data_IF_973256312015
#
_entry.id   IF_973256312015
#
_cell.length_a   1.000
_cell.length_b   1.000
_cell.length_c   1.000
_cell.angle_alpha   90.00
_cell.angle_beta   90.00
_cell.angle_gamma   90.00
#
_symmetry.space_group_name_H-M   'P 1'
#
loop_
_entity.id
_entity.type
_entity.pdbx_description
1 polymer ?
#
# COMPACT_ATOMS: atom_id res chain seq x y z
N UNK A 1 17.00 -37.85 34.32
CA UNK A 1 17.61 -38.28 35.19
C UNK A 1 17.96 -36.65 36.12
N UNK A 2 17.41 -37.16 37.35
CA UNK A 2 17.49 -36.25 38.83
C UNK A 2 18.77 -36.08 39.52
N UNK A 3 19.37 -34.89 39.28
CA UNK A 3 20.49 -34.57 40.07
C UNK A 3 20.63 -35.21 41.57
N UNK A 4 21.56 -35.83 41.98
CA UNK A 4 21.95 -36.73 42.69
C UNK A 4 22.02 -35.78 43.79
N UNK A 5 22.17 -34.43 43.81
CA UNK A 5 22.38 -33.44 44.95
C UNK A 5 20.76 -32.57 44.68
N UNK A 6 20.06 -32.91 44.42
CA UNK A 6 18.70 -32.22 44.61
C UNK A 6 17.90 -32.89 45.76
N UNK A 7 18.18 -32.27 46.98
CA UNK A 7 17.26 -32.24 47.91
C UNK A 7 16.37 -31.59 48.07
N UNK A 8 15.38 -31.96 47.49
CA UNK A 8 13.78 -31.13 47.39
C UNK A 8 13.59 -31.35 49.37
N UNK A 9 13.21 -30.49 50.19
CA UNK A 9 12.65 -30.87 51.32
C UNK A 9 11.54 -30.26 51.36
N UNK A 10 10.32 -31.19 51.01
CA UNK A 10 9.01 -30.51 51.23
C UNK A 10 8.19 -30.38 52.62
N UNK A 11 8.09 -29.01 53.13
CA UNK A 11 7.37 -28.85 54.64
C UNK A 11 6.08 -29.39 54.21
N UNK A 12 5.87 -30.52 55.32
CA UNK A 12 4.62 -31.14 55.66
C UNK A 12 3.83 -30.79 56.99
N UNK A 13 2.62 -30.57 57.17
CA UNK A 13 1.53 -30.44 57.88
C UNK A 13 0.77 -31.11 58.42
N UNK A 14 1.12 -32.41 59.45
CA UNK A 14 -0.18 -33.22 60.32
C UNK A 14 -1.56 -32.25 60.80
N UNK A 15 -2.76 -32.38 59.96
CA UNK A 15 -3.83 -32.25 60.56
C UNK A 15 -4.36 -33.51 61.34
N UNK A 16 -4.76 -32.86 62.69
CA UNK A 16 -5.31 -33.89 63.11
C UNK A 16 -7.12 -33.34 63.23
N UNK A 17 -7.34 -34.66 62.80
CA UNK A 17 -9.21 -34.63 62.21
C UNK A 17 -10.40 -33.45 63.74
N UNK A 18 -9.43 -33.60 64.66
CA UNK A 18 -10.33 -33.17 66.02
C UNK A 18 -10.13 -31.62 66.38
N UNK A 19 -9.54 -30.88 65.96
CA UNK A 19 -8.61 -29.62 66.22
C UNK A 19 -8.38 -28.66 65.61
N UNK A 20 -8.01 -29.04 64.40
CA UNK A 20 -7.03 -28.37 62.84
C UNK A 20 -6.00 -27.41 64.13
N UNK A 21 -5.17 -27.85 65.03
CA UNK A 21 -3.69 -27.35 65.22
C UNK A 21 -2.89 -28.48 64.21
N UNK A 22 -1.49 -27.70 64.14
CA UNK A 22 -0.74 -28.26 63.03
C UNK A 22 0.09 -28.96 64.24
N UNK A 23 0.19 -30.09 64.79
CA UNK A 23 0.75 -30.94 65.73
C UNK A 23 2.46 -31.53 65.07
N UNK A 24 2.71 -31.53 63.96
CA UNK A 24 4.05 -31.58 64.21
C UNK A 24 4.73 -30.90 62.78
N UNK A 25 5.50 -30.07 62.70
CA UNK A 25 6.22 -29.68 61.61
C UNK A 25 7.30 -30.90 60.75
N UNK A 26 7.28 -31.60 59.98
CA UNK A 26 8.01 -32.44 59.49
C UNK A 26 8.56 -32.15 58.40
N UNK A 27 9.79 -31.85 57.93
CA UNK A 27 10.86 -31.85 56.97
C UNK A 27 11.03 -32.99 56.44
N UNK A 28 10.21 -33.59 55.02
CA UNK A 28 10.31 -34.56 53.94
C UNK A 28 11.28 -34.57 52.93
N UNK A 29 12.29 -35.53 53.26
CA UNK A 29 13.06 -35.34 52.04
C UNK A 29 12.59 -36.76 51.00
N UNK A 30 12.70 -36.03 49.44
CA UNK A 30 12.26 -36.40 48.48
C UNK A 30 13.29 -37.80 48.20
N UNK A 31 12.88 -38.84 48.13
CA UNK A 31 14.08 -39.92 47.49
C UNK A 31 14.01 -40.24 45.74
N UNK A 32 12.95 -40.16 45.71
CA UNK A 32 12.80 -40.68 44.10
C UNK A 32 11.44 -39.73 43.87
N UNK A 33 11.32 -39.36 42.30
CA UNK A 33 10.04 -39.23 41.96
C UNK A 33 9.34 -39.98 41.53
N UNK A 34 8.31 -41.12 41.31
CA UNK A 34 7.63 -41.64 39.74
C UNK A 34 6.69 -41.12 39.45
N UNK A 35 7.30 -40.96 37.46
CA UNK A 35 6.40 -40.34 36.63
C UNK A 35 5.58 -41.63 36.27
N UNK A 36 4.16 -42.32 35.99
CA UNK A 36 3.60 -42.76 34.89
C UNK A 36 3.82 -42.05 33.90
N UNK A 37 4.24 -43.01 32.45
CA UNK A 37 4.34 -42.14 31.09
C UNK A 37 2.60 -42.50 30.85
N UNK A 38 2.09 -41.13 30.94
CA UNK A 38 0.83 -40.80 30.74
C UNK A 38 0.55 -40.57 29.00
N UNK A 39 -0.15 -41.28 28.29
CA UNK A 39 -0.62 -41.32 26.73
C UNK A 39 -0.96 -40.09 26.83
N UNK A 40 -0.47 -38.96 26.23
CA UNK A 40 -1.16 -37.55 25.46
C UNK A 40 -1.99 -38.17 24.58
N UNK A 41 -3.72 -38.29 25.03
CA UNK A 41 -4.47 -38.07 23.95
C UNK A 41 -4.68 -36.44 23.20
N UNK A 42 -3.82 -36.31 22.28
CA UNK A 42 -4.52 -35.22 21.80
C UNK A 42 -5.81 -34.60 21.35
N UNK A 43 -5.85 -34.06 22.16
CA UNK A 43 -7.48 -33.21 21.43
C UNK A 43 -7.48 -32.26 21.15
N UNK A 44 -8.21 -31.57 20.07
CA UNK A 44 -8.07 -30.67 18.87
C UNK A 44 -9.85 -29.96 20.00
N UNK A 45 -9.41 -28.40 20.20
CA UNK A 45 -10.67 -27.83 21.31
C UNK A 45 -10.66 -26.38 19.88
N UNK A 46 -11.95 -26.16 19.88
CA UNK A 46 -12.01 -25.39 18.31
C UNK A 46 -13.17 -24.74 19.48
N UNK A 47 -13.34 -23.35 19.61
CA UNK A 47 -14.23 -22.40 20.04
C UNK A 47 -15.16 -22.52 18.87
N UNK A 48 -16.52 -22.40 18.89
CA UNK A 48 -17.70 -22.55 17.88
C UNK A 48 -17.65 -21.35 17.78
N UNK A 49 -18.08 -20.17 19.08
CA UNK A 49 -17.96 -18.76 18.71
C UNK A 49 -17.19 -18.13 17.81
N UNK A 50 -15.84 -18.35 17.99
CA UNK A 50 -15.09 -17.75 17.53
C UNK A 50 -14.95 -18.30 15.77
N UNK A 51 -14.98 -19.36 15.52
CA UNK A 51 -15.08 -20.24 13.76
C UNK A 51 -16.72 -20.12 13.27
N UNK A 52 -17.76 -19.37 14.29
CA UNK A 52 -18.89 -19.13 13.62
C UNK A 52 -18.35 -17.46 13.08
N UNK A 53 -17.96 -17.03 14.33
CA UNK A 53 -17.70 -14.92 14.03
C UNK A 53 -16.66 -15.33 12.77
N UNK A 54 -15.27 -16.12 12.34
CA UNK A 54 -14.60 -15.86 11.23
C UNK A 54 -15.52 -16.30 10.29
N UNK A 55 -16.04 -17.53 9.95
CA UNK A 55 -17.29 -17.88 8.92
C UNK A 55 -18.07 -16.44 8.31
N UNK A 56 -19.07 -16.12 9.46
CA UNK A 56 -19.38 -15.06 9.21
C UNK A 56 -18.86 -13.67 8.49
N UNK A 57 -17.41 -13.18 8.67
CA UNK A 57 -16.74 -11.97 8.09
C UNK A 57 -16.54 -13.18 7.00
N UNK A 58 -15.54 -13.78 6.69
CA UNK A 58 -15.30 -14.66 5.79
C UNK A 58 -16.62 -14.42 4.44
N UNK A 59 -17.47 -15.08 5.15
CA UNK A 59 -18.98 -14.92 4.00
C UNK A 59 -19.41 -13.61 4.05
N UNK A 60 -19.25 -12.43 5.02
CA UNK A 60 -19.19 -10.92 4.42
C UNK A 60 -18.76 -10.46 3.34
N UNK A 61 -16.97 -10.61 3.84
CA UNK A 61 -16.18 -10.24 2.50
C UNK A 61 -16.02 -10.91 1.40
N UNK A 62 -16.60 -12.53 1.41
CA UNK A 62 -16.63 -13.14 -0.22
C UNK A 62 -17.62 -11.88 -0.76
N UNK A 63 -18.68 -12.06 -0.31
CA UNK A 63 -20.20 -11.42 -0.76
C UNK A 63 -19.78 -9.86 -1.63
N UNK A 64 -19.35 -8.94 -0.50
CA UNK A 64 -18.66 -7.88 -0.65
C UNK A 64 -17.60 -7.96 -1.89
N UNK A 65 -16.64 -8.93 -2.45
CA UNK A 65 -15.48 -9.32 -3.39
C UNK A 65 -16.84 -9.18 -4.83
N UNK A 66 -17.27 -10.56 -4.56
CA UNK A 66 -18.23 -10.54 -5.58
C UNK A 66 -19.30 -9.41 -6.13
N UNK A 67 -19.72 -8.96 -5.48
CA UNK A 67 -20.64 -7.25 -5.87
C UNK A 67 -19.68 -6.78 -6.49
N UNK A 68 -18.29 -6.14 -5.91
CA UNK A 68 -17.61 -5.17 -6.22
C UNK A 68 -16.83 -5.70 -7.81
N UNK A 69 -16.77 -7.15 -8.14
CA UNK A 69 -16.52 -7.58 -9.15
C UNK A 69 -17.58 -7.82 -10.14
N UNK A 70 -18.46 -8.06 -9.69
CA UNK A 70 -20.07 -7.78 -11.23
C UNK A 70 -20.12 -6.03 -11.80
N UNK A 71 -19.63 -5.26 -10.47
CA UNK A 71 -20.14 -3.63 -10.59
C UNK A 71 -18.99 -3.68 -11.69
N UNK A 72 -17.43 -4.12 -11.58
CA UNK A 72 -16.25 -3.94 -12.35
C UNK A 72 -15.95 -4.70 -13.55
N UNK A 73 -17.61 -5.57 -14.14
CA UNK A 73 -17.01 -6.45 -14.97
C UNK A 73 -17.26 -5.82 -16.17
N UNK A 74 -17.24 -4.58 -16.73
CA UNK A 74 -17.96 -4.15 -17.97
C UNK A 74 -17.37 -2.63 -18.01
N UNK A 75 -16.08 -2.10 -16.93
CA UNK A 75 -15.81 -1.14 -17.35
C UNK A 75 -14.00 -1.25 -18.11
N UNK A 76 -14.03 -0.57 -18.79
CA UNK A 76 -12.45 -0.12 -19.63
C UNK A 76 -11.76 -0.08 -18.03
N UNK A 77 -10.45 -0.99 -18.13
CA UNK A 77 -9.53 -1.27 -16.41
C UNK A 77 -8.47 -0.23 -16.90
N UNK A 78 -8.19 0.87 -16.27
CA UNK A 78 -7.24 1.93 -16.24
C UNK A 78 -6.28 1.47 -15.10
N UNK A 79 -5.62 -0.31 -15.08
CA UNK A 79 -4.77 -0.28 -13.99
C UNK A 79 -3.50 0.10 -14.06
N UNK A 80 -2.64 0.03 -15.40
CA UNK A 80 -1.63 0.49 -15.38
C UNK A 80 -1.60 1.54 -15.53
N UNK A 81 -0.24 2.76 -15.55
CA UNK A 81 -0.25 4.13 -15.99
C UNK A 81 -0.05 4.04 -17.45
N UNK A 82 0.30 2.80 -17.87
CA UNK A 82 0.76 2.36 -19.63
C UNK A 82 -0.73 2.45 -20.18
N UNK A 83 -1.75 2.06 -19.80
CA UNK A 83 -3.27 1.97 -19.78
C UNK A 83 -3.86 3.26 -19.81
N UNK A 84 -3.46 3.94 -18.60
CA UNK A 84 -4.12 5.67 -18.51
C UNK A 84 -3.38 6.26 -19.77
N UNK A 85 -2.25 6.33 -19.82
CA UNK A 85 -1.29 7.37 -21.20
C UNK A 85 -2.05 7.02 -22.74
N UNK A 86 -2.29 5.42 -22.97
CA UNK A 86 -2.56 5.12 -24.07
C UNK A 86 -4.37 5.38 -24.03
N UNK A 87 -5.24 5.06 -23.14
CA UNK A 87 -6.72 5.89 -22.97
C UNK A 87 -6.52 7.79 -23.51
N UNK A 88 -5.83 8.29 -22.23
CA UNK A 88 -5.55 9.95 -22.61
C UNK A 88 -5.10 10.67 -24.46
N UNK A 89 -4.06 9.78 -24.76
CA UNK A 89 -3.77 9.54 -26.18
C UNK A 89 -4.94 9.44 -27.16
N UNK A 90 -5.45 8.14 -27.26
CA UNK A 90 -6.35 8.35 -28.11
C UNK A 90 -7.86 8.82 -28.06
N UNK A 91 -7.86 9.18 -27.11
CA UNK A 91 -9.00 10.17 -26.54
C UNK A 91 -8.94 11.40 -25.24
N UNK A 92 -8.08 12.41 -25.57
CA UNK A 92 -7.28 13.90 -25.04
C UNK A 92 -8.80 14.02 -23.92
N UNK A 93 -8.67 14.92 -22.45
CA UNK A 93 -9.53 14.99 -21.71
C UNK A 93 -9.39 16.71 -22.13
N UNK A 94 -10.29 17.36 -22.76
CA UNK A 94 -10.90 18.83 -23.05
C UNK A 94 -10.35 19.95 -21.60
N UNK A 95 -10.71 18.96 -20.27
CA UNK A 95 -10.75 19.50 -19.46
C UNK A 95 -9.16 19.78 -19.12
N UNK A 96 -8.34 19.35 -19.00
CA UNK A 96 -6.59 19.14 -18.63
C UNK A 96 -5.79 19.79 -19.93
N UNK A 97 -6.81 20.60 -20.77
CA UNK A 97 -5.61 21.49 -21.98
C UNK A 97 -5.17 22.11 -21.60
N UNK A 98 -3.62 22.52 -21.89
CA UNK A 98 -2.69 23.65 -21.41
C UNK A 98 -2.29 23.57 -20.31
N UNK A 99 -2.45 22.14 -19.41
CA UNK A 99 -1.58 22.11 -18.24
C UNK A 99 -0.47 21.31 -18.21
N UNK A 100 0.23 21.10 -19.17
CA UNK A 100 1.52 20.49 -19.37
C UNK A 100 2.47 20.33 -18.31
N UNK A 101 2.27 21.32 -17.76
CA UNK A 101 3.25 21.78 -16.78
C UNK A 101 3.17 21.20 -15.61
N UNK A 102 2.15 21.02 -14.92
CA UNK A 102 1.39 20.87 -13.85
C UNK A 102 1.24 19.58 -13.35
N UNK A 103 2.18 19.19 -12.27
CA UNK A 103 2.52 17.90 -11.33
C UNK A 103 1.34 17.77 -10.95
N UNK A 104 0.87 16.42 -10.07
CA UNK A 104 0.07 15.73 -8.82
C UNK A 104 -0.21 16.85 -7.10
N UNK A 105 1.66 17.35 -7.51
CA UNK A 105 0.71 18.37 -6.21
C UNK A 105 -0.01 19.77 -6.60
N UNK A 106 0.06 19.56 -7.46
CA UNK A 106 -0.80 21.34 -8.18
C UNK A 106 -2.04 21.01 -8.12
N UNK A 107 -2.20 19.60 -8.58
CA UNK A 107 -4.00 19.14 -8.21
C UNK A 107 -4.40 18.69 -7.02
N UNK A 108 -3.63 18.68 -6.34
CA UNK A 108 -3.71 17.88 -4.61
C UNK A 108 -4.03 19.07 -3.72
N UNK A 109 -4.62 20.02 -4.17
CA UNK A 109 -4.86 20.78 -2.98
C UNK A 109 -4.81 20.17 -1.32
N UNK A 110 -4.47 20.60 -0.90
CA UNK A 110 -5.09 19.82 0.77
C UNK A 110 -5.71 21.18 1.66
N UNK A 111 -6.77 20.23 2.32
CA UNK A 111 -8.06 20.75 3.10
C UNK A 111 -7.60 22.12 3.57
N UNK A 112 -6.30 22.73 3.94
CA UNK A 112 -6.11 23.63 4.05
C UNK A 112 -5.76 24.72 3.18
N UNK A 113 -5.35 24.17 1.76
CA UNK A 113 -5.41 25.58 1.22
C UNK A 113 -6.21 25.91 0.47
N UNK A 114 -7.57 24.98 0.66
CA UNK A 114 -8.57 25.50 -0.11
C UNK A 114 -9.49 26.18 0.86
N UNK A 115 -9.32 26.27 2.21
CA UNK A 115 -9.93 27.18 3.01
C UNK A 115 -9.42 28.50 3.04
N UNK A 116 -8.24 28.91 2.44
CA UNK A 116 -7.51 30.16 2.29
C UNK A 116 -7.26 30.29 1.06
N UNK A 117 -7.53 29.78 -0.04
CA UNK A 117 -7.87 30.73 -1.55
C UNK A 117 -9.26 31.03 -1.64
N UNK A 118 -9.57 31.59 -2.27
CA UNK A 118 -10.87 32.02 -2.61
C UNK A 118 -10.93 31.02 -3.77
N UNK A 119 -12.11 30.76 -4.01
CA UNK A 119 -12.34 29.92 -5.13
C UNK A 119 -12.39 30.62 -6.37
N UNK A 120 -11.47 30.45 -6.92
CA UNK A 120 -10.74 30.41 -8.48
C UNK A 120 -11.21 29.68 -9.13
N UNK A 121 -12.42 29.81 -10.03
CA UNK A 121 -13.28 28.99 -10.72
C UNK A 121 -12.15 28.91 -11.85
N UNK A 122 -11.56 27.08 -11.99
CA UNK A 122 -11.08 26.65 -12.81
C UNK A 122 -9.62 26.61 -12.84
N UNK A 123 -8.76 25.65 -13.26
CA UNK A 123 -7.60 25.51 -13.28
C UNK A 123 -6.94 26.39 -14.21
N UNK A 124 -6.27 27.25 -13.87
CA UNK A 124 -5.30 28.51 -14.70
C UNK A 124 -4.93 27.75 -16.25
N UNK A 125 -5.45 27.76 -17.02
CA UNK A 125 -4.74 27.33 -18.99
C UNK A 125 -3.88 28.38 -19.22
N UNK A 126 -2.67 28.69 -18.67
CA UNK A 126 -1.81 29.57 -18.95
C UNK A 126 -0.39 29.15 -18.72
N UNK A 127 -0.15 29.44 -20.27
CA UNK A 127 1.74 28.79 -20.07
C UNK A 127 2.77 29.43 -18.84
N UNK A 128 3.14 28.57 -18.47
CA UNK A 128 4.24 28.40 -17.18
C UNK A 128 5.29 28.12 -17.33
N UNK A 129 6.31 29.03 -16.70
CA UNK A 129 7.57 28.54 -16.44
C UNK A 129 8.11 27.05 -16.41
N UNK A 130 8.77 26.31 -16.54
CA UNK A 130 9.13 25.11 -16.70
C UNK A 130 10.26 25.31 -15.30
N UNK A 131 9.97 24.51 -13.74
CA UNK A 131 10.86 24.54 -13.14
C UNK A 131 11.38 23.00 -13.03
N UNK A 132 12.60 23.19 -13.74
CA UNK A 132 13.22 21.79 -13.07
C UNK A 132 13.48 21.11 -11.90
N UNK A 133 12.45 20.38 -11.85
CA UNK A 133 12.44 19.52 -10.41
C UNK A 133 13.90 17.80 -10.81
N UNK A 134 14.57 17.80 -10.33
CA UNK A 134 15.39 16.59 -9.94
C UNK A 134 15.04 15.64 -9.13
N UNK A 135 13.78 15.36 -9.32
CA UNK A 135 12.74 14.48 -8.42
C UNK A 135 13.29 12.90 -7.74
N UNK A 136 13.23 12.79 -6.76
CA UNK A 136 13.68 11.35 -5.90
C UNK A 136 12.32 10.65 -6.07
N UNK A 137 12.51 9.24 -6.08
CA UNK A 137 11.38 8.13 -5.92
C UNK A 137 10.76 8.74 -4.73
N UNK A 138 11.51 9.33 -3.68
CA UNK A 138 10.45 9.62 -2.54
C UNK A 138 9.62 10.91 -2.84
N UNK A 139 9.54 11.99 -3.61
CA UNK A 139 8.90 12.72 -4.34
C UNK A 139 7.50 12.65 -4.77
N UNK A 140 7.10 11.34 -4.65
CA UNK A 140 6.12 11.08 -5.69
C UNK A 140 5.10 10.56 -4.69
N UNK A 141 5.79 9.97 -3.05
CA UNK A 141 5.00 9.98 -2.24
C UNK A 141 4.18 11.33 -1.45
N UNK A 142 3.20 11.18 -0.87
CA UNK A 142 2.44 12.50 0.01
C UNK A 142 3.35 12.02 1.74
N UNK A 143 3.35 13.42 2.38
CA UNK A 143 4.13 13.38 3.45
C UNK A 143 3.00 12.41 3.91
N UNK A 144 1.81 12.72 3.87
CA UNK A 144 0.57 11.92 4.96
C UNK A 144 0.71 10.52 4.38
N UNK A 145 1.40 9.71 3.50
CA UNK A 145 1.74 8.23 3.33
C UNK A 145 3.07 8.08 3.89
N UNK A 146 3.44 8.77 4.45
CA UNK A 146 4.66 8.42 4.93
C UNK A 146 4.56 8.52 6.19
N UNK A 147 3.43 9.37 6.74
CA UNK A 147 2.86 9.58 7.88
C UNK A 147 2.42 8.04 8.38
N UNK A 148 1.27 7.81 7.52
CA UNK A 148 0.80 6.15 7.97
C UNK A 148 1.72 5.12 7.97
N UNK A 149 2.47 4.83 6.86
CA UNK A 149 3.97 4.30 7.16
C UNK A 149 4.38 3.94 8.34
N UNK A 150 5.25 5.43 8.76
CA UNK A 150 6.50 5.35 9.79
C UNK A 150 5.58 5.38 11.26
N UNK A 151 4.79 6.28 11.47
CA UNK A 151 3.92 6.36 12.73
C UNK A 151 3.75 4.87 13.18
N UNK A 152 2.60 4.08 12.91
CA UNK A 152 2.47 3.22 13.15
C UNK A 152 3.22 1.83 13.24
N UNK A 153 4.19 1.84 12.15
CA UNK A 153 5.53 1.16 11.66
C UNK A 153 6.51 0.98 13.16
N UNK A 154 6.48 2.25 13.34
CA UNK A 154 8.01 2.94 13.93
C UNK A 154 6.96 2.96 15.95
N UNK A 155 6.33 3.23 16.06
CA UNK A 155 5.33 3.24 17.24
C UNK A 155 5.41 1.46 17.54
N UNK A 156 4.78 0.70 16.34
CA UNK A 156 5.28 -0.51 16.78
C UNK A 156 6.32 -1.40 17.01
N UNK A 157 7.23 -0.93 16.07
CA UNK A 157 8.36 -1.21 16.31
C UNK A 157 9.17 -0.77 17.95
N UNK A 158 8.87 0.41 18.09
CA UNK A 158 9.75 0.77 19.93
C UNK A 158 8.77 0.01 20.79
N UNK A 159 7.47 -0.22 20.58
CA UNK A 159 6.91 -1.02 21.57
C UNK A 159 7.21 -1.91 21.81
N UNK A 160 7.26 -3.49 20.22
CA UNK A 160 8.38 -4.61 20.38
C UNK A 160 9.44 -4.61 20.87
N UNK A 161 10.24 -3.32 20.89
CA UNK A 161 11.72 -3.01 21.54
C UNK A 161 11.93 -3.13 23.11
N UNK A 162 11.08 -2.20 23.41
CA UNK A 162 10.89 -2.10 24.56
C UNK A 162 9.83 -3.23 25.54
N UNK A 163 9.12 -3.79 24.96
CA UNK A 163 8.51 -5.19 25.48
C UNK A 163 9.67 -6.13 25.51
N UNK A 164 10.70 -6.05 24.59
CA UNK A 164 11.62 -7.47 24.67
C UNK A 164 12.92 -6.65 25.71
N UNK A 165 13.00 -5.69 25.87
CA UNK A 165 14.17 -5.30 26.66
C UNK A 165 13.59 -5.37 28.23
N UNK A 166 11.84 -5.45 28.07
CA UNK A 166 11.38 -5.18 29.74
C UNK A 166 11.37 -6.62 30.16
N UNK A 167 11.08 -7.65 29.01
CA UNK A 167 11.12 -8.93 29.29
C UNK A 167 12.61 -9.65 29.67
N UNK A 168 13.67 -9.15 28.87
CA UNK A 168 14.56 -9.72 29.42
C UNK A 168 15.18 -8.90 30.27
N UNK A 169 15.14 -8.52 30.60
CA UNK A 169 15.81 -7.74 32.27
C UNK A 169 14.70 -8.70 33.38
N UNK A 170 13.23 -8.97 33.21
CA UNK A 170 12.63 -9.47 33.95
C UNK A 170 13.28 -11.09 34.22
N UNK A 171 13.48 -11.77 32.97
CA UNK A 171 14.29 -12.79 33.04
C UNK A 171 15.76 -12.84 33.16
N UNK A 172 16.11 -11.87 34.07
CA UNK A 172 17.64 -11.98 34.84
C UNK A 172 18.49 -11.82 33.91
N UNK A 173 18.36 -10.87 32.60
CA UNK A 173 19.50 -10.54 31.87
C UNK A 173 19.36 -10.98 30.52
N UNK A 174 20.20 -10.75 29.14
CA UNK A 174 19.96 -11.30 27.95
C UNK A 174 20.57 -12.92 27.92
N UNK A 175 21.95 -13.10 28.71
CA UNK A 175 22.25 -14.03 28.55
C UNK A 175 21.66 -15.07 28.75
N UNK A 176 20.58 -15.55 30.34
CA UNK A 176 20.12 -16.22 30.54
C UNK A 176 18.84 -16.34 29.71
N UNK A 177 18.07 -15.24 29.40
CA UNK A 177 16.99 -15.12 28.27
C UNK A 177 17.40 -15.97 27.23
N UNK A 178 18.30 -15.97 26.59
CA UNK A 178 18.93 -16.55 25.50
C UNK A 178 19.39 -17.85 25.05
N UNK A 179 20.02 -18.33 26.74
CA UNK A 179 20.34 -19.85 26.84
C UNK A 179 18.88 -20.47 27.17
N UNK A 180 17.87 -19.96 28.01
CA UNK A 180 16.23 -20.76 27.90
C UNK A 180 15.55 -20.90 27.05
N UNK A 181 15.62 -19.49 25.83
CA UNK A 181 14.92 -19.95 24.84
C UNK A 181 15.22 -20.66 23.63
N UNK A 182 14.59 -21.59 23.42
CA UNK A 182 14.26 -21.86 22.12
C UNK A 182 13.36 -21.46 21.11
N UNK A 183 14.15 -21.97 20.04
CA UNK A 183 13.11 -21.34 18.68
C UNK A 183 11.95 -22.22 18.54
N UNK A 184 10.36 -21.17 18.30
CA UNK A 184 9.76 -21.97 17.75
C UNK A 184 9.06 -22.12 19.07
N UNK A 185 7.50 -23.14 18.75
CA UNK A 185 6.33 -22.66 19.43
C UNK A 185 6.68 -23.94 20.53
N UNK A 186 7.48 -23.83 21.90
CA UNK A 186 7.72 -24.67 22.88
C UNK A 186 7.68 -24.48 23.96
N UNK A 187 6.91 -25.56 25.00
CA UNK A 187 6.79 -25.39 26.53
C UNK A 187 7.34 -25.37 27.37
N UNK A 188 8.75 -25.50 26.88
CA UNK A 188 9.76 -24.87 27.59
C UNK A 188 10.33 -23.54 27.26
N UNK A 189 9.43 -22.61 26.70
CA UNK A 189 9.88 -21.59 26.46
C UNK A 189 9.45 -21.01 27.67
N UNK A 190 10.07 -19.28 28.14
CA UNK A 190 9.49 -19.05 28.91
C UNK A 190 8.17 -17.51 29.20
N UNK A 191 7.56 -18.07 29.85
CA UNK A 191 6.39 -17.12 29.92
C UNK A 191 6.17 -15.90 29.22
N UNK A 192 5.05 -15.06 29.01
CA UNK A 192 5.66 -13.67 28.91
C UNK A 192 5.49 -13.23 30.01
N UNK A 193 6.39 -12.28 30.89
CA UNK A 193 6.60 -11.60 32.08
C UNK A 193 7.28 -10.12 31.13
N UNK A 194 6.52 -9.74 31.62
CA UNK A 194 6.59 -8.06 31.01
C UNK A 194 6.34 -7.15 32.20
N UNK A 195 7.29 -6.10 32.76
CA UNK A 195 7.22 -4.92 33.46
C UNK A 195 5.92 -4.10 32.85
N UNK A 196 4.59 -3.66 33.33
CA UNK A 196 3.96 -2.94 32.78
C UNK A 196 4.55 -1.65 33.45
N UNK A 197 4.16 -0.35 32.61
CA UNK A 197 4.29 0.92 32.83
C UNK A 197 3.24 1.35 33.59
N UNK A 198 1.74 0.78 34.47
CA UNK A 198 1.35 1.10 35.23
C UNK A 198 0.37 -0.31 35.64
N UNK A 199 0.20 -0.20 36.79
CA UNK A 199 -0.43 -1.30 38.03
C UNK A 199 -2.37 -1.57 36.86
N UNK A 200 -2.91 -0.71 36.77
CA UNK A 200 -4.42 -0.72 35.46
C UNK A 200 -3.48 -1.69 34.24
N UNK A 201 -2.59 -1.66 33.63
CA UNK A 201 -2.21 -2.07 32.69
C UNK A 201 -2.11 -3.31 32.48
N UNK A 202 -1.29 -3.21 33.54
CA UNK A 202 -0.82 -5.01 34.39
C UNK A 202 -2.22 -5.47 34.24
N UNK A 203 -2.97 -4.86 35.05
CA UNK A 203 -4.31 -6.04 36.14
C UNK A 203 -5.23 -6.20 34.42
N UNK A 204 -5.03 -5.40 33.63
CA UNK A 204 -6.23 -4.87 32.48
C UNK A 204 -5.35 -6.78 31.47
N UNK A 205 -4.46 -6.43 31.48
CA UNK A 205 -3.30 -7.56 30.63
C UNK A 205 -3.70 -9.07 31.07
N UNK A 206 -3.21 -9.25 32.63
CA UNK A 206 -3.46 -10.40 33.29
C UNK A 206 -4.85 -11.13 33.81
N UNK A 207 -5.80 -10.13 33.41
CA UNK A 207 -7.80 -10.17 32.96
C UNK A 207 -7.88 -11.13 32.18
N UNK A 208 -7.12 -10.34 30.87
CA UNK A 208 -6.83 -10.63 29.97
C UNK A 208 -6.74 -12.37 29.06
N UNK A 209 -5.46 -12.20 29.49
CA UNK A 209 -4.49 -13.74 29.54
C UNK A 209 -5.18 -14.52 30.35
N UNK A 210 -6.15 -14.15 31.31
CA UNK A 210 -6.69 -15.21 32.19
C UNK A 210 -7.98 -16.21 30.89
N UNK A 211 -8.32 -15.49 29.95
CA UNK A 211 -9.27 -16.27 29.31
C UNK A 211 -8.75 -16.45 28.00
N UNK A 212 -9.06 -17.96 27.74
CA UNK A 212 -8.08 -18.44 26.42
C UNK A 212 -8.53 -17.68 25.14
N UNK A 213 -9.74 -16.59 25.09
CA UNK A 213 -10.35 -16.06 24.41
C UNK A 213 -8.77 -14.66 23.81
N UNK A 214 -9.10 -14.45 25.21
CA UNK A 214 -8.06 -13.03 25.19
C UNK A 214 -6.84 -13.00 25.60
N UNK A 215 -6.30 -14.44 26.07
CA UNK A 215 -4.72 -14.57 25.58
C UNK A 215 -4.26 -15.38 23.96
N UNK A 216 -5.22 -15.54 23.12
CA UNK A 216 -5.31 -15.53 21.77
C UNK A 216 -5.40 -14.05 21.32
N UNK A 217 -6.32 -13.24 21.90
CA UNK A 217 -5.91 -11.62 21.24
C UNK A 217 -4.84 -11.34 21.50
N UNK A 218 -4.36 -11.02 22.60
CA UNK A 218 -2.60 -10.87 23.14
C UNK A 218 -1.69 -11.47 21.96
N UNK A 219 -1.70 -12.28 22.08
CA UNK A 219 -0.74 -12.95 21.32
C UNK A 219 -0.59 -12.74 20.02
N UNK A 220 -2.16 -12.43 19.14
CA UNK A 220 -2.32 -11.76 17.77
C UNK A 220 -2.09 -10.24 17.74
N UNK A 221 -2.14 -9.28 18.71
CA UNK A 221 -2.40 -7.73 18.81
C UNK A 221 -1.00 -7.43 17.95
N UNK A 222 0.45 -7.91 17.86
CA UNK A 222 1.36 -7.91 16.64
C UNK A 222 1.28 -8.19 15.36
N UNK A 223 0.27 -9.39 15.13
CA UNK A 223 0.02 -9.56 13.81
C UNK A 223 -0.90 -8.71 13.04
N UNK A 224 -1.63 -8.10 14.01
CA UNK A 224 -2.48 -7.50 13.06
C UNK A 224 -1.78 -6.16 12.94
N UNK A 225 -0.96 -5.54 13.06
CA UNK A 225 0.15 -4.53 12.80
C UNK A 225 0.77 -4.83 11.76
N UNK A 226 1.16 -6.52 11.87
CA UNK A 226 2.23 -7.12 10.36
C UNK A 226 1.20 -6.92 9.41
N UNK A 227 -0.14 -7.38 9.46
CA UNK A 227 -1.32 -7.51 8.24
C UNK A 227 -1.26 -6.16 7.79
N UNK A 228 -1.45 -4.95 8.82
CA UNK A 228 -1.73 -3.82 8.28
C UNK A 228 -1.03 -2.98 7.28
N UNK A 229 0.70 -3.38 7.88
CA UNK A 229 1.40 -2.48 7.12
C UNK A 229 2.32 -2.91 5.82
N UNK A 230 2.09 -4.25 5.52
CA UNK A 230 2.18 -4.19 3.75
C UNK A 230 1.12 -3.86 3.02
N UNK A 231 -0.21 -3.32 3.56
CA UNK A 231 -0.78 -2.95 2.50
C UNK A 231 -0.43 -1.41 2.14
N UNK A 232 -0.40 -0.69 3.26
CA UNK A 232 0.63 0.60 3.35
C UNK A 232 1.48 0.57 2.63
N UNK A 233 2.82 0.06 2.74
CA UNK A 233 4.18 -0.13 2.16
C UNK A 233 3.75 -0.69 0.88
N UNK A 234 3.05 -1.41 0.32
CA UNK A 234 2.06 -1.35 -1.13
C UNK A 234 1.90 -0.54 -1.75
N UNK A 235 0.97 0.11 -1.24
CA UNK A 235 0.68 1.65 -2.03
C UNK A 235 1.85 2.71 -1.74
N UNK A 236 2.50 2.76 -0.75
CA UNK A 236 3.97 3.59 -1.08
C UNK A 236 4.93 3.18 -2.49
N UNK A 237 4.94 1.61 -2.29
CA UNK A 237 5.59 1.14 -3.70
C UNK A 237 5.40 1.55 -4.52
N UNK A 238 3.96 1.07 -5.06
CA UNK A 238 3.46 1.56 -6.32
C UNK A 238 3.46 2.58 -6.51
N UNK A 239 3.23 4.01 -6.08
CA UNK A 239 3.63 5.14 -5.90
C UNK A 239 4.76 5.39 -6.56
N UNK A 240 5.82 4.70 -6.13
CA UNK A 240 7.07 4.98 -6.24
C UNK A 240 7.31 4.49 -7.77
N UNK A 241 7.09 2.85 -8.17
CA UNK A 241 7.48 2.47 -9.72
C UNK A 241 6.82 3.28 -10.43
N UNK A 242 5.37 3.65 -10.41
CA UNK A 242 4.53 4.78 -11.25
C UNK A 242 5.35 5.83 -11.36
N UNK A 243 6.17 6.51 -10.61
CA UNK A 243 6.80 7.87 -10.69
C UNK A 243 7.96 7.25 -11.56
N UNK A 244 8.81 6.48 -11.19
CA UNK A 244 10.02 5.62 -12.00
C UNK A 244 9.81 5.27 -13.30
N UNK A 245 8.55 4.73 -13.74
CA UNK A 245 8.12 4.31 -14.77
C UNK A 245 7.65 5.73 -15.87
N UNK A 246 7.23 6.70 -15.49
CA UNK A 246 6.81 7.72 -15.95
C UNK A 246 8.04 8.37 -16.59
N UNK A 247 8.72 8.85 -15.22
CA UNK A 247 10.06 9.68 -15.58
C UNK A 247 10.86 8.75 -16.69
N UNK A 248 10.70 7.29 -16.80
CA UNK A 248 11.57 6.65 -17.62
C UNK A 248 11.36 7.08 -19.06
N UNK A 249 9.74 7.50 -19.30
CA UNK A 249 9.92 7.61 -20.70
C UNK A 249 9.91 9.25 -21.01
N UNK A 250 10.69 10.13 -20.08
CA UNK A 250 11.46 11.00 -20.57
C UNK A 250 12.68 11.13 -21.06
N UNK A 251 13.22 9.91 -20.37
CA UNK A 251 14.61 9.31 -20.76
C UNK A 251 15.11 9.20 -21.89
N UNK A 252 14.45 8.15 -22.70
CA UNK A 252 14.17 7.64 -23.79
C UNK A 252 12.95 6.82 -24.20
N UNK A 253 13.10 7.04 -25.85
CA UNK A 253 11.76 6.21 -26.29
C UNK A 253 11.37 5.17 -25.86
N UNK A 254 10.24 4.79 -25.25
CA UNK A 254 9.85 3.67 -25.51
C UNK A 254 8.41 3.49 -25.66
N UNK A 255 7.75 1.54 -25.72
CA UNK A 255 6.48 1.42 -26.03
C UNK A 255 5.95 1.92 -24.78
N UNK A 256 4.77 1.61 -24.75
CA UNK A 256 3.51 1.80 -23.48
C UNK A 256 3.96 0.02 -23.13
N UNK A 257 3.43 0.29 -21.63
CA UNK A 257 3.19 -0.79 -20.95
C UNK A 257 1.92 -1.28 -20.49
N UNK A 258 0.64 -2.23 -21.28
CA UNK A 258 -0.83 -1.89 -20.83
C UNK A 258 -1.30 -3.11 -20.69
N UNK A 259 -2.33 -4.05 -20.65
CA UNK A 259 -2.58 -4.88 -19.97
C UNK A 259 -3.13 -5.29 -21.19
N UNK A 260 -3.73 -4.77 -22.36
CA UNK A 260 -3.99 -5.22 -23.74
C UNK A 260 -3.29 -4.48 -24.84
N UNK A 261 -2.08 -5.30 -25.09
CA UNK A 261 -1.30 -5.03 -26.00
C UNK A 261 -1.72 -4.72 -27.42
N UNK A 262 -1.36 -3.28 -28.16
CA UNK A 262 -1.81 -3.47 -29.62
C UNK A 262 -0.29 -2.80 -30.13
N UNK A 263 0.23 -3.35 -31.26
CA UNK A 263 1.28 -2.92 -32.37
C UNK A 263 2.40 -3.15 -31.26
N UNK A 264 3.44 -2.21 -31.06
CA UNK A 264 4.62 -2.41 -30.48
C UNK A 264 4.13 -2.63 -29.19
N UNK A 265 3.35 -2.08 -28.87
CA UNK A 265 3.20 -2.39 -27.05
C UNK A 265 3.55 -3.72 -26.00
N UNK A 266 3.94 -2.67 -24.89
CA UNK A 266 4.73 -4.39 -24.37
C UNK A 266 3.56 -4.68 -23.63
N UNK A 267 2.67 -5.82 -22.99
CA UNK A 267 2.27 -6.47 -22.09
C UNK A 267 2.19 -6.20 -20.82
N UNK A 268 2.11 -5.56 -20.07
CA UNK A 268 2.01 -5.61 -18.57
C UNK A 268 1.61 -6.58 -17.87
N UNK A 269 2.24 -7.17 -16.83
CA UNK A 269 1.78 -8.13 -16.27
C UNK A 269 1.41 -8.04 -14.57
N UNK A 270 -0.01 -7.77 -15.11
CA UNK A 270 -1.23 -7.16 -14.30
C UNK A 270 -0.69 -6.57 -12.73
N UNK A 271 0.56 -6.16 -12.44
CA UNK A 271 1.24 -5.41 -11.21
C UNK A 271 1.92 -4.38 -12.06
N UNK A 272 1.99 -3.29 -11.60
CA UNK A 272 2.05 -1.92 -11.61
C UNK A 272 3.68 -1.90 -11.06
N UNK A 273 3.98 -3.00 -9.75
CA UNK A 273 5.25 -3.59 -9.40
C UNK A 273 6.20 -4.45 -10.39
N UNK A 274 7.01 -4.25 -11.00
CA UNK A 274 7.79 -5.90 -11.20
C UNK A 274 7.78 -6.83 -10.86
N UNK A 275 7.51 -7.59 -11.04
CA UNK A 275 7.17 -8.98 -10.23
C UNK A 275 8.06 -9.94 -9.78
N UNK A 276 8.98 -9.31 -9.67
CA UNK A 276 10.62 -10.14 -8.57
C UNK A 276 10.43 -9.11 -7.45
N UNK A 277 10.09 -7.89 -7.41
CA UNK A 277 10.09 -7.17 -6.28
C UNK A 277 8.63 -7.39 -5.76
N UNK A 278 7.52 -7.50 -6.17
CA UNK A 278 6.51 -7.95 -5.59
C UNK A 278 6.75 -9.27 -4.91
N UNK A 279 7.42 -10.35 -5.67
CA UNK A 279 7.42 -11.83 -4.90
C UNK A 279 8.34 -11.35 -3.39
N UNK A 280 9.55 -10.66 -3.59
CA UNK A 280 10.45 -10.57 -2.85
C UNK A 280 9.60 -9.87 -1.44
N UNK A 281 8.78 -8.65 -1.57
CA UNK A 281 8.34 -8.00 -0.27
C UNK A 281 7.74 -8.99 0.16
N UNK A 282 6.77 -9.54 -0.86
CA UNK A 282 5.49 -10.74 -0.26
C UNK A 282 6.13 -12.32 0.67
N UNK A 283 6.89 -12.61 -0.02
CA UNK A 283 8.21 -13.22 0.63
C UNK A 283 8.48 -12.82 2.52
N UNK A 284 9.00 -11.57 2.11
CA UNK A 284 9.58 -11.03 3.49
C UNK A 284 8.60 -10.41 4.46
N UNK A 285 7.62 -10.27 4.20
CA UNK A 285 6.59 -10.22 4.55
C UNK A 285 5.93 -11.41 5.26
N UNK A 286 5.74 -11.96 4.29
CA UNK A 286 4.67 -13.69 5.13
C UNK A 286 6.13 -14.25 6.05
N UNK A 287 7.43 -14.12 5.63
CA UNK A 287 8.49 -14.46 6.72
C UNK A 287 8.27 -13.85 8.41
N UNK A 288 8.26 -12.86 7.80
CA UNK A 288 8.54 -11.41 8.99
C UNK A 288 6.85 -12.03 10.12
N UNK A 289 5.52 -12.44 9.33
CA UNK A 289 4.26 -12.91 9.95
C UNK A 289 5.20 -14.31 10.65
N UNK A 290 5.43 -15.13 9.93
CA UNK A 290 5.50 -16.59 10.72
C UNK A 290 6.40 -16.60 11.68
N UNK A 291 7.61 -15.58 11.38
CA UNK A 291 8.68 -15.18 13.04
C UNK A 291 7.77 -14.99 13.71
N UNK A 292 6.83 -13.78 13.91
CA UNK A 292 5.67 -13.66 14.78
C UNK A 292 4.89 -14.30 15.38
N UNK A 293 4.56 -15.17 14.40
CA UNK A 293 3.83 -16.62 15.47
C UNK A 293 4.24 -17.27 15.79
N UNK A 294 5.93 -17.65 15.75
CA UNK A 294 6.52 -18.09 16.34
C UNK A 294 7.45 -17.70 17.56
N UNK A 295 7.03 -15.98 17.66
CA UNK A 295 7.98 -14.94 18.95
C UNK A 295 7.09 -15.14 19.74
N UNK A 296 5.32 -15.35 19.63
CA UNK A 296 4.86 -14.66 20.38
C UNK A 296 3.35 -15.55 20.51
N UNK A 297 2.81 -16.67 21.54
CA UNK A 297 2.17 -17.50 21.39
C UNK A 297 1.12 -18.44 22.26
N UNK A 298 0.33 -18.73 22.55
CA UNK A 298 -0.73 -19.37 23.54
C UNK A 298 -0.49 -20.71 23.59
N UNK A 299 -0.25 -21.60 24.87
CA UNK A 299 -0.05 -22.83 25.19
C UNK A 299 -1.37 -22.84 26.32
N UNK A 300 -1.95 -23.92 26.01
CA UNK A 300 -3.23 -24.21 26.72
C UNK A 300 -3.03 -25.45 27.68
N UNK A 301 -2.99 -25.52 28.87
CA UNK A 301 -2.07 -26.44 29.66
C UNK A 301 -3.40 -26.80 30.54
N UNK A 302 -3.99 -28.47 30.60
CA UNK A 302 -4.86 -28.63 31.26
C UNK A 302 -4.25 -29.97 32.20
N UNK A 303 -5.17 -29.38 33.64
CA UNK A 303 -4.61 -30.74 34.59
C UNK A 303 -5.32 -31.59 34.55
N UNK A 304 -5.54 -33.38 34.99
CA UNK A 304 -5.93 -33.79 34.71
C UNK A 304 -5.97 -34.64 36.23
N UNK A 305 -7.22 -35.00 36.56
CA UNK A 305 -7.21 -35.18 38.40
C UNK A 305 -6.67 -36.89 37.98
N UNK A 306 -5.94 -37.06 39.17
CA UNK A 306 -5.39 -38.33 40.02
C UNK A 306 -6.02 -39.46 39.50
N UNK A 307 -7.43 -38.91 40.03
CA UNK A 307 -9.10 -39.75 40.52
C UNK A 307 -9.87 -39.24 39.97
N UNK A 308 -10.60 -40.33 38.95
CA UNK A 308 -11.60 -39.70 37.83
C UNK A 308 -13.03 -39.30 38.66
N UNK A 309 -12.71 -39.95 39.86
CA UNK A 309 -13.99 -39.48 40.98
C UNK A 309 -14.36 -38.36 40.86
N UNK A 310 -13.28 -37.67 41.52
CA UNK A 310 -13.16 -36.02 41.93
C UNK A 310 -13.43 -34.84 40.78
N UNK A 311 -14.77 -34.73 40.79
CA UNK A 311 -15.42 -33.42 39.65
C UNK A 311 -14.95 -32.34 40.58
N UNK A 312 -13.70 -31.92 40.67
CA UNK A 312 -13.35 -30.61 40.95
C UNK A 312 -13.54 -29.37 40.15
N UNK A 313 -13.50 -28.35 40.30
CA UNK A 313 -13.96 -27.17 39.09
C UNK A 313 -12.54 -26.85 38.06
N UNK A 314 -12.38 -27.40 37.08
CA UNK A 314 -11.46 -27.46 36.52
C UNK A 314 -11.03 -26.03 35.95
N UNK A 315 -9.99 -25.62 36.58
CA UNK A 315 -9.61 -23.81 35.36
C UNK A 315 -8.40 -24.28 34.77
N UNK A 316 -8.86 -24.45 33.69
CA UNK A 316 -7.10 -24.85 32.46
C UNK A 316 -6.30 -23.69 32.84
N UNK A 317 -5.24 -23.55 32.47
CA UNK A 317 -4.15 -22.55 32.88
C UNK A 317 -4.09 -22.32 31.17
N UNK A 318 -4.04 -20.85 31.01
CA UNK A 318 -3.90 -20.53 29.81
C UNK A 318 -2.22 -19.16 30.13
N UNK A 319 -1.48 -19.63 29.39
CA UNK A 319 -0.54 -18.40 29.54
C UNK A 319 -0.10 -18.09 28.09
N UNK A 320 1.18 -16.71 27.53
CA UNK A 320 1.33 -16.31 26.72
C UNK A 320 2.77 -16.77 26.93
N UNK A 321 3.39 -17.63 25.38
CA UNK A 321 4.57 -17.65 25.91
C UNK A 321 5.25 -16.90 24.67
N UNK A 322 6.70 -17.01 24.93
CA UNK A 322 7.68 -16.42 23.92
C UNK A 322 8.84 -16.87 23.63
N UNK A 323 9.43 -16.56 22.38
CA UNK A 323 10.54 -17.28 21.77
C UNK A 323 11.46 -15.68 21.84
N UNK A 324 12.28 -15.74 22.55
CA UNK A 324 13.46 -14.98 22.61
C UNK A 324 13.66 -14.43 21.19
N UNK A 325 14.48 -15.82 20.28
CA UNK A 325 15.17 -16.03 18.93
C UNK A 325 13.91 -15.40 18.16
N UNK A 326 12.78 -15.95 18.09
CA UNK A 326 12.29 -15.66 17.26
C UNK A 326 11.81 -14.38 17.47
N UNK A 327 11.46 -13.54 18.11
CA UNK A 327 11.22 -12.05 18.79
C UNK A 327 12.15 -11.44 18.23
N UNK A 328 13.60 -11.43 18.48
CA UNK A 328 14.74 -10.98 17.79
C UNK A 328 14.50 -11.02 16.20
N UNK A 329 14.33 -12.25 15.55
CA UNK A 329 14.41 -12.49 14.41
C UNK A 329 12.81 -11.24 13.70
N UNK A 330 12.28 -11.55 13.91
CA UNK A 330 11.02 -10.45 14.27
C UNK A 330 11.33 -8.95 13.63
N UNK A 331 12.17 -8.16 15.02
CA UNK A 331 12.42 -7.08 15.09
C UNK A 331 13.89 -7.06 13.80
N UNK A 332 14.46 -7.74 13.43
CA UNK A 332 14.94 -7.34 12.83
C UNK A 332 14.71 -7.56 11.24
N UNK A 333 13.75 -8.55 11.19
CA UNK A 333 12.94 -7.93 9.36
C UNK A 333 12.23 -7.17 9.65
N UNK A 334 11.75 -6.71 10.80
CA UNK A 334 10.64 -5.48 10.74
C UNK A 334 11.17 -4.37 10.86
N UNK A 335 12.71 -4.12 10.97
CA UNK A 335 13.47 -3.24 10.64
C UNK A 335 13.90 -2.72 9.37
N UNK A 336 14.43 -3.55 8.89
CA UNK A 336 14.41 -4.10 7.25
C UNK A 336 13.44 -3.58 6.40
N UNK A 337 12.34 -4.11 6.64
CA UNK A 337 10.74 -3.19 6.19
C UNK A 337 10.63 -2.43 6.22
N UNK A 338 11.07 -1.47 7.57
CA UNK A 338 10.79 0.27 7.75
C UNK A 338 11.55 0.84 6.87
N UNK A 339 12.86 -0.12 6.76
CA UNK A 339 13.99 1.13 6.40
C UNK A 339 14.26 1.14 4.42
N UNK A 340 14.28 -0.02 3.96
CA UNK A 340 13.87 -0.31 2.63
C UNK A 340 12.90 0.78 2.30
N UNK A 341 12.21 1.56 2.24
CA UNK A 341 11.50 2.23 1.39
C UNK A 341 12.14 3.40 1.51
N UNK A 342 12.54 3.99 2.95
CA UNK A 342 13.34 4.98 2.94
C UNK A 342 14.98 5.24 2.19
N UNK A 343 15.67 4.15 2.02
CA UNK A 343 16.44 3.90 1.00
C UNK A 343 16.32 4.22 -0.23
N UNK A 344 14.93 3.43 -0.55
CA UNK A 344 14.40 3.62 -2.04
C UNK A 344 14.04 5.20 -2.18
N UNK A 345 13.22 5.93 -1.36
CA UNK A 345 13.47 7.05 -1.69
C UNK A 345 14.04 7.78 -1.79
N UNK A 346 15.21 7.68 -1.38
CA UNK A 346 16.65 8.43 -1.89
C UNK A 346 17.22 8.23 -3.24
N UNK A 347 16.71 6.85 -4.29
CA UNK A 347 17.37 6.87 -5.25
C UNK A 347 16.85 7.94 -6.33
N UNK A 348 17.14 8.78 -7.22
CA UNK A 348 17.27 9.53 -8.20
C UNK A 348 16.19 9.23 -9.16
N UNK A 349 15.01 9.63 -10.33
CA UNK A 349 14.49 9.16 -11.05
C UNK A 349 15.15 9.45 -12.38
N UNK A 350 14.85 8.57 -13.33
CA UNK A 350 15.90 7.98 -14.11
C UNK A 350 16.17 9.53 -15.44
N UNK A 351 14.69 10.08 -15.63
CA UNK A 351 14.57 11.49 -16.55
C UNK A 351 13.93 12.37 -15.81
N UNK A 352 13.79 13.76 -16.35
CA UNK A 352 13.79 15.05 -16.03
C UNK A 352 12.17 14.90 -16.28
N UNK A 353 10.90 15.00 -15.72
CA UNK A 353 9.59 14.51 -15.82
C UNK A 353 8.84 15.84 -15.01
N UNK A 354 7.51 16.23 -15.02
CA UNK A 354 6.31 16.39 -14.18
C UNK A 354 6.13 15.26 -13.56
N UNK A 355 6.20 15.46 -12.24
CA UNK A 355 5.97 14.50 -11.50
C UNK A 355 3.82 13.94 -11.51
N UNK A 356 3.71 13.14 -12.09
CA UNK A 356 2.31 13.30 -12.35
C UNK A 356 1.67 11.85 -11.05
N UNK A 357 2.46 11.11 -10.67
CA UNK A 357 1.80 10.37 -9.89
C UNK A 357 0.67 9.16 -10.36
N UNK A 358 -0.46 9.04 -9.39
CA UNK A 358 -1.61 8.77 -9.62
C UNK A 358 -3.04 9.62 -9.87
N UNK A 359 -2.22 10.62 -10.21
CA UNK A 359 -3.62 11.87 -10.48
C UNK A 359 -3.86 11.92 -11.94
N UNK A 360 -5.09 11.19 -12.28
CA UNK A 360 -5.42 11.67 -13.99
C UNK A 360 -5.77 12.59 -14.44
N UNK A 361 -5.92 13.88 -14.06
CA UNK A 361 -5.71 15.15 -14.20
C UNK A 361 -4.32 15.39 -14.77
N UNK A 362 -3.57 15.15 -13.91
CA UNK A 362 -2.27 15.50 -14.51
C UNK A 362 -1.48 14.45 -15.30
N UNK A 363 -1.87 12.94 -14.95
CA UNK A 363 -1.52 12.02 -16.67
C UNK A 363 -2.08 12.54 -17.93
N UNK A 364 -3.30 12.73 -17.85
CA UNK A 364 -4.34 13.30 -19.30
C UNK A 364 -3.00 14.95 -19.67
N UNK A 365 -3.12 15.67 -18.81
CA UNK A 365 -2.50 17.04 -18.78
C UNK A 365 -1.17 16.90 -19.76
N UNK A 366 -0.22 15.51 -19.38
CA UNK A 366 0.94 15.10 -20.25
C UNK A 366 0.70 14.40 -21.60
N UNK A 367 -1.09 14.33 -21.90
CA UNK A 367 -0.79 13.23 -23.31
C UNK A 367 -1.82 14.04 -23.83
N UNK A 368 -1.66 15.37 -24.38
CA UNK A 368 -2.10 16.38 -24.94
C UNK A 368 -1.13 15.93 -26.43
N UNK A 369 -1.52 15.60 -27.88
CA UNK A 369 -0.46 15.23 -28.81
C UNK A 369 -0.54 16.40 -29.63
N UNK A 370 0.37 16.35 -30.65
CA UNK A 370 0.23 17.56 -31.59
C UNK A 370 0.64 16.53 -32.82
N UNK A 371 -0.96 16.62 -34.05
CA UNK A 371 -0.56 15.91 -34.77
C UNK A 371 0.54 16.13 -36.14
N UNK A 372 1.08 15.04 -36.64
CA UNK A 372 2.22 14.29 -36.98
C UNK A 372 1.76 15.99 -38.75
N UNK A 373 2.91 16.57 -39.29
CA UNK A 373 3.06 17.11 -40.64
C UNK A 373 2.45 16.69 -41.75
N UNK A 374 2.76 15.39 -41.61
CA UNK A 374 2.80 14.30 -43.19
C UNK A 374 1.17 14.27 -43.13
N UNK A 375 0.59 14.06 -41.89
CA UNK A 375 -1.23 14.54 -42.10
C UNK A 375 -1.92 15.90 -42.18
N UNK A 376 -1.27 17.04 -41.59
CA UNK A 376 -1.81 18.24 -41.24
C UNK A 376 -1.64 18.57 -43.15
N UNK A 377 -0.74 17.89 -43.50
CA UNK A 377 -0.48 18.19 -45.10
C UNK A 377 -1.42 17.94 -46.34
N UNK A 378 -2.45 16.90 -45.69
CA UNK A 378 -2.99 15.74 -46.18
C UNK A 378 -4.64 16.88 -46.17
N UNK A 379 -5.12 17.49 -45.48
CA UNK A 379 -6.58 18.30 -45.56
C UNK A 379 -5.69 19.44 -46.09
N UNK A 380 -5.63 20.39 -47.30
CA UNK A 380 -5.99 21.44 -48.67
C UNK A 380 -7.16 21.31 -48.72
N UNK A 381 -8.55 21.71 -47.57
CA UNK A 381 -9.62 21.84 -48.03
C UNK A 381 -10.99 22.46 -47.11
N UNK A 382 -10.43 21.90 -45.67
CA UNK A 382 -11.71 22.20 -45.10
C UNK A 382 -11.89 23.73 -44.40
N UNK A 383 -12.58 24.11 -44.95
CA UNK A 383 -12.79 26.06 -44.32
C UNK A 383 -12.89 25.91 -42.80
N UNK A 384 -11.98 26.35 -42.32
CA UNK A 384 -12.39 26.87 -40.77
C UNK A 384 -13.54 26.87 -40.76
N UNK A 385 -14.62 26.86 -39.72
CA UNK A 385 -15.93 27.51 -39.36
C UNK A 385 -15.19 29.11 -38.90
N UNK A 386 -15.49 29.95 -39.48
CA UNK A 386 -15.26 31.50 -38.98
C UNK A 386 -16.22 31.63 -37.50
N UNK A 387 -15.57 31.56 -36.79
CA UNK A 387 -15.72 32.43 -35.04
C UNK A 387 -16.52 33.00 -35.16
N UNK A 388 -18.02 32.84 -35.57
CA UNK A 388 -18.91 33.52 -35.11
C UNK A 388 -18.97 34.45 -33.78
N UNK A 389 -18.31 35.74 -33.58
CA UNK A 389 -18.44 36.33 -32.71
C UNK A 389 -20.29 36.73 -32.01
N UNK A 390 -21.12 36.01 -31.07
CA UNK A 390 -21.84 36.04 -30.51
C UNK A 390 -21.26 37.60 -29.56
N UNK A 391 -21.65 38.37 -30.01
CA UNK A 391 -22.59 39.95 -29.14
C UNK A 391 -23.57 39.42 -28.23
N UNK A 392 -23.25 39.61 -27.23
CA UNK A 392 -24.38 39.82 -25.76
C UNK A 392 -25.59 40.28 -26.68
N UNK A 393 -26.61 40.07 -26.27
CA UNK A 393 -27.87 40.86 -25.44
C UNK A 393 -29.06 39.89 -24.75
N UNK A 394 -29.75 40.53 -24.27
CA UNK A 394 -29.92 40.08 -22.68
C UNK A 394 -31.36 40.18 -23.00
N UNK A 395 -32.56 38.69 -22.94
CA UNK A 395 -33.21 38.73 -22.25
C UNK A 395 -34.01 37.46 -22.04
N UNK A 396 -34.78 37.75 -21.54
CA UNK A 396 -35.50 36.16 -20.45
C UNK A 396 -36.22 35.32 -21.60
N UNK A 397 -36.63 33.97 -20.83
CA UNK A 397 -38.11 33.36 -21.10
C UNK A 397 -38.08 32.09 -21.37
N UNK A 398 -38.11 31.05 -20.95
CA UNK A 398 -38.69 29.42 -20.86
C UNK A 398 -39.17 28.71 -22.54
N UNK A 399 -38.75 27.74 -22.88
CA UNK A 399 -39.40 26.82 -22.97
C UNK A 399 -38.48 25.54 -23.53
N UNK A 400 -39.07 23.82 -23.29
CA UNK A 400 -38.93 23.10 -23.42
C UNK A 400 -38.77 22.65 -25.10
N UNK A 401 -38.22 22.53 -25.76
CA UNK A 401 -38.91 21.53 -26.94
C UNK A 401 -37.56 20.52 -27.79
N UNK A 402 -38.67 19.18 -27.58
CA UNK A 402 -37.29 18.17 -28.11
C UNK A 402 -37.44 18.07 -29.28
N UNK A 403 -36.82 18.48 -30.51
CA UNK A 403 -36.00 18.85 -31.92
C UNK A 403 -35.51 17.03 -32.23
N UNK A 404 -36.43 16.16 -32.45
CA UNK A 404 -36.22 15.08 -33.24
C UNK A 404 -35.15 15.69 -35.04
N UNK A 405 -34.40 15.37 -35.14
CA UNK A 405 -33.64 15.35 -36.47
C UNK A 405 -33.16 13.52 -36.97
N UNK A 406 -34.21 13.43 -38.18
CA UNK A 406 -33.94 12.50 -38.96
C UNK A 406 -32.95 12.53 -39.35
N UNK A 407 -32.11 11.08 -39.27
CA UNK A 407 -30.91 11.37 -40.28
C UNK A 407 -31.44 10.57 -41.69
N UNK A 408 -31.16 11.07 -42.71
CA UNK A 408 -31.01 11.29 -43.80
C UNK A 408 -29.45 10.11 -44.25
N UNK A 409 -30.01 8.96 -44.83
CA UNK A 409 -28.28 7.86 -44.94
C UNK A 409 -28.70 7.80 -46.08
N UNK A 410 -27.20 8.70 -46.07
CA UNK A 410 -26.32 8.51 -47.96
C UNK A 410 -25.12 7.13 -47.36
N UNK A 411 -25.29 6.31 -48.28
CA UNK A 411 -24.49 5.25 -48.36
C UNK A 411 -23.01 5.79 -48.51
N UNK A 412 -22.19 6.68 -47.86
CA UNK A 412 -20.70 6.20 -48.24
C UNK A 412 -20.26 5.27 -47.17
N UNK A 413 -19.65 3.93 -48.11
CA UNK A 413 -18.69 2.88 -47.28
C UNK A 413 -17.70 3.62 -46.94
N UNK A 414 -17.91 3.55 -45.22
CA UNK A 414 -16.74 4.14 -44.55
C UNK A 414 -15.38 3.03 -44.72
N UNK A 415 -14.60 3.60 -45.39
CA UNK A 415 -13.18 2.87 -45.24
C UNK A 415 -12.92 3.26 -43.70
N UNK A 416 -12.56 2.44 -42.31
CA UNK A 416 -11.96 2.71 -41.34
C UNK A 416 -11.17 3.52 -41.22
N UNK A 417 -12.00 5.01 -40.32
CA UNK A 417 -11.14 6.31 -40.30
C UNK A 417 -9.31 5.71 -39.85
N UNK A 418 -8.70 6.48 -40.31
CA UNK A 418 -7.18 6.02 -39.98
C UNK A 418 -6.99 7.23 -38.98
N UNK A 419 -6.67 6.05 -37.77
CA UNK A 419 -6.91 6.84 -36.20
C UNK A 419 -4.80 6.98 -35.88
N UNK A 420 -4.43 8.39 -36.04
CA UNK A 420 -3.04 8.56 -35.96
C UNK A 420 -2.62 8.68 -34.75
N UNK A 421 -3.82 8.79 -34.12
CA UNK A 421 -3.86 8.84 -32.26
C UNK A 421 -3.45 7.72 -32.16
N UNK A 422 -4.20 6.06 -32.39
CA UNK A 422 -4.14 4.95 -31.92
C UNK A 422 -2.38 4.61 -32.75
N UNK A 423 -2.52 5.16 -33.69
CA UNK A 423 -0.66 4.73 -33.81
C UNK A 423 0.55 5.30 -33.18
N UNK A 424 0.18 6.41 -32.74
CA UNK A 424 1.11 6.76 -32.14
C UNK A 424 1.16 6.18 -30.93
N UNK A 425 0.09 5.99 -29.76
CA UNK A 425 -0.06 5.63 -28.67
C UNK A 425 0.40 3.67 -28.75
N UNK A 426 0.72 3.37 -30.16
CA UNK A 426 0.77 1.47 -30.19
C UNK A 426 2.68 1.38 -30.54
N UNK A 427 2.96 2.84 -30.84
CA UNK A 427 4.05 3.06 -31.27
C UNK A 427 5.22 2.70 -29.89
N UNK A 428 6.57 3.75 -30.28
CA UNK A 428 7.85 4.17 -29.54
C UNK A 428 7.57 5.70 -29.06
N UNK A 429 7.05 6.20 -27.84
CA UNK A 429 6.79 7.84 -27.47
C UNK A 429 8.19 7.43 -26.53
N UNK A 430 8.47 8.96 -26.45
CA UNK A 430 8.78 9.99 -25.26
C UNK A 430 8.47 11.05 -24.54
N UNK A 431 8.18 11.33 -23.83
CA UNK A 431 7.97 12.04 -23.50
C UNK A 431 8.49 13.53 -23.18
N UNK A 432 8.20 15.23 -24.09
CA UNK A 432 9.20 16.01 -23.66
C UNK A 432 8.45 17.05 -24.61
N UNK A 433 9.70 17.99 -25.18
CA UNK A 433 9.38 19.34 -25.65
C UNK A 433 8.72 18.66 -27.84
N UNK A 434 7.33 19.04 -27.41
CA UNK A 434 7.20 19.04 -28.87
C UNK A 434 7.24 20.13 -29.90
N UNK A 435 7.34 20.37 -31.30
CA UNK A 435 7.76 21.34 -32.29
C UNK A 435 6.25 21.36 -33.03
N UNK A 436 5.80 22.63 -32.46
CA UNK A 436 4.41 22.93 -33.06
C UNK A 436 5.15 24.00 -34.47
N UNK A 437 4.50 23.57 -35.50
CA UNK A 437 4.99 24.50 -36.72
C UNK A 437 4.46 25.65 -37.16
N UNK A 438 2.52 26.02 -36.65
CA UNK A 438 2.18 27.42 -37.30
C UNK A 438 1.32 27.89 -36.03
N UNK A 439 1.57 28.56 -35.30
CA UNK A 439 0.63 29.77 -35.39
C UNK A 439 1.44 31.09 -35.96
N UNK A 440 0.60 32.31 -36.80
CA UNK A 440 0.88 33.28 -37.79
C UNK A 440 2.21 33.71 -37.27
N UNK A 441 3.05 34.13 -37.94
CA UNK A 441 4.07 35.51 -38.47
C UNK A 441 2.74 36.26 -38.28
N UNK A 442 2.91 37.09 -36.79
CA UNK A 442 2.52 38.51 -36.64
C UNK A 442 3.75 39.20 -37.70
N UNK A 443 2.79 39.93 -38.15
CA UNK A 443 3.50 40.95 -39.46
C UNK A 443 4.52 41.51 -39.34
N UNK A 444 5.19 41.98 -37.78
CA UNK A 444 6.47 42.26 -37.20
C UNK A 444 7.14 41.40 -36.55
N UNK A 445 8.53 41.17 -37.11
CA UNK A 445 9.28 39.82 -36.53
C UNK A 445 9.85 39.89 -35.30
N UNK A 446 8.75 39.95 -33.82
CA UNK A 446 9.08 39.70 -32.71
C UNK A 446 8.47 38.28 -32.50
N UNK A 447 9.79 37.80 -31.91
CA UNK A 447 9.77 36.16 -31.63
C UNK A 447 9.51 36.48 -30.59
N UNK A 448 9.10 37.01 -29.74
CA UNK A 448 8.33 37.06 -28.50
C UNK A 448 7.43 35.93 -27.77
N UNK A 449 7.33 34.70 -27.66
CA UNK A 449 6.39 33.53 -26.40
C UNK A 449 5.70 33.06 -27.44
N UNK A 450 6.34 32.46 -28.06
CA UNK A 450 5.73 30.61 -29.01
C UNK A 450 6.09 29.88 -27.48
N UNK A 451 4.80 29.55 -26.67
CA UNK A 451 5.03 28.72 -25.79
C UNK A 451 4.96 27.57 -26.07
N UNK A 452 6.22 26.22 -25.85
CA UNK A 452 6.47 25.22 -26.52
C UNK A 452 5.34 23.96 -25.72
N UNK A 453 4.84 22.86 -26.63
CA UNK A 453 4.32 21.71 -26.25
C UNK A 453 4.99 20.70 -25.72
N UNK A 454 4.92 20.63 -23.86
CA UNK A 454 5.11 19.67 -23.22
C UNK A 454 4.26 18.18 -23.56
N UNK A 455 4.59 17.27 -24.12
CA UNK A 455 3.20 15.91 -24.09
C UNK A 455 4.65 14.75 -24.39
N UNK A 456 3.80 13.81 -24.98
CA UNK A 456 4.40 12.57 -25.76
C UNK A 456 4.36 12.92 -27.35
N UNK A 457 5.85 12.44 -27.88
CA UNK A 457 5.84 12.15 -29.66
C UNK A 457 6.51 11.05 -29.77
N UNK A 458 6.38 10.91 -30.72
CA UNK A 458 6.87 10.31 -32.02
C UNK A 458 8.64 10.55 -32.10
N UNK A 459 9.50 9.88 -32.90
CA UNK A 459 10.61 9.90 -33.44
C UNK A 459 10.41 11.26 -34.15
N UNK A 460 9.04 11.46 -35.16
CA UNK A 460 9.21 12.57 -36.14
C UNK A 460 8.77 14.25 -35.26
N UNK A 461 8.03 13.96 -33.82
CA UNK A 461 7.48 15.09 -33.50
C UNK A 461 8.02 15.61 -32.56
N UNK A 462 9.12 14.78 -31.71
CA UNK A 462 10.18 15.18 -30.65
C UNK A 462 10.89 16.15 -31.04
N UNK A 463 10.79 17.17 -30.71
CA UNK A 463 12.02 17.91 -30.68
C UNK A 463 13.41 18.19 -29.34
N UNK A 464 13.14 17.89 -28.29
CA UNK A 464 13.98 18.44 -26.74
C UNK A 464 13.32 18.16 -25.35
N UNK A 465 14.37 17.61 -24.94
CA UNK A 465 14.18 17.91 -22.94
C UNK A 465 14.43 19.22 -22.71
N UNK A 466 13.25 19.12 -21.75
CA UNK A 466 12.25 20.76 -21.85
C UNK A 466 13.31 21.05 -20.98
N UNK A 467 13.86 22.81 -21.14
CA UNK A 467 14.56 23.38 -20.54
C UNK A 467 14.34 24.33 -19.36
N UNK A 468 14.99 24.64 -18.66
CA UNK A 468 14.78 25.54 -17.30
C UNK A 468 14.09 26.99 -17.48
N UNK A 469 13.39 27.01 -17.09
CA UNK A 469 12.70 29.13 -17.77
C UNK A 469 12.25 29.20 -18.56
N UNK A 470 12.02 28.21 -19.58
CA UNK A 470 11.13 27.96 -20.49
C UNK A 470 10.28 28.59 -20.80
N UNK A 471 8.92 28.80 -21.37
CA UNK A 471 7.29 28.98 -20.67
C UNK A 471 6.52 27.68 -21.78
N UNK A 472 6.10 26.92 -21.39
CA UNK A 472 5.12 26.07 -21.84
C UNK A 472 3.83 25.70 -21.33
N UNK A 473 3.25 25.75 -22.49
CA UNK A 473 1.84 25.81 -22.78
C UNK A 473 0.45 24.89 -23.60
N UNK A 474 0.34 24.41 -23.71
CA UNK A 474 -0.61 23.61 -24.45
C UNK A 474 -0.95 23.72 -26.06
N UNK A 475 -1.21 23.07 -26.46
CA UNK A 475 -1.56 22.76 -27.83
C UNK A 475 -2.99 23.76 -28.66
N UNK A 476 -2.62 24.50 -29.25
CA UNK A 476 -3.55 25.56 -29.59
C UNK A 476 -4.43 24.77 -31.20
N UNK A 477 -4.88 23.45 -30.60
CA UNK A 477 -5.69 22.74 -31.74
C UNK A 477 -7.28 23.22 -31.44
#
# INVERSE_FOLDING_TARGET
MVDKHDNWIIPWHAKDNIHSTPVLRKNLTVKYCLSEPFPTHCKARVSNTLFLAICLLALAMSALCAVALRILWGQDRLVAIGDAVDSFIRRPDMTTRDMCTLGWRDFSSTTIERLQKPKMEGWVHSPRQYVRRRGRWGDSVHVSDWVKLLLPGGVGFIICLLSLISFVEAGGGWQRALSASIFGQNSNNPILMMKYPSENLRAFMDTLASWPIGASLVATMPQLLLAILPLILHHTYTRMFIARTWSSYAASFKTLRVNEPKGEQRENHFFEIPFKYFLSFVTIGTLTRWLCSNAIYVIHVESFPADPSTVGSYHPYVNVFVSLKAALGTLITLFFILVTPIFMALIPLPGESVLVGSCSAAISAGCHVIEPEHMQRRTPGEKRPELVRLESDTSMAKEDEKVKVSSVETDHESRPEYDWRAELAEGRIRWGVLREERSATDREGNLEGLAQVLSFGSEETYFGSPREDEFYGGTQL
#
